data_IF_055933234148
#
_entry.id   IF_055933234148
#
_cell.length_a   1.000
_cell.length_b   1.000
_cell.length_c   1.000
_cell.angle_alpha   90.00
_cell.angle_beta   90.00
_cell.angle_gamma   90.00
#
_symmetry.space_group_name_H-M   'P 1'
#
loop_
_entity.id
_entity.type
_entity.pdbx_description
1 polymer ?
#
# COMPACT_ATOMS: atom_id res chain seq x y z
N UNK A 1 -6.05 32.11 4.38
CA UNK A 1 -7.56 30.75 4.49
C UNK A 1 -7.10 29.68 3.66
N UNK A 2 -7.09 28.54 4.67
CA UNK A 2 -6.89 27.41 4.11
C UNK A 2 -8.04 27.00 3.38
N UNK A 3 -7.76 26.46 1.71
CA UNK A 3 -8.44 26.01 1.28
C UNK A 3 -9.31 24.59 2.23
N UNK A 4 -10.65 25.15 2.71
CA UNK A 4 -11.56 23.93 3.06
C UNK A 4 -12.33 23.19 1.90
N UNK A 5 -11.61 22.21 1.68
CA UNK A 5 -11.92 21.16 0.77
C UNK A 5 -11.49 19.85 1.37
N UNK A 6 -11.42 19.23 2.58
CA UNK A 6 -10.38 17.93 2.79
C UNK A 6 -12.16 17.29 2.66
N UNK A 7 -12.14 16.63 2.01
CA UNK A 7 -13.02 15.64 1.16
C UNK A 7 -13.31 14.87 2.73
N UNK A 8 -14.26 14.57 3.23
CA UNK A 8 -14.27 13.67 4.36
C UNK A 8 -14.46 12.13 3.92
N UNK A 9 -13.61 11.80 4.31
CA UNK A 9 -13.42 10.26 4.43
C UNK A 9 -12.83 9.44 2.69
N UNK A 10 -11.70 10.28 2.61
CA UNK A 10 -10.94 9.48 1.34
C UNK A 10 -10.78 7.88 1.61
N UNK A 11 -11.53 7.00 1.15
CA UNK A 11 -11.13 6.05 1.35
C UNK A 11 -9.83 5.72 0.29
N UNK A 12 -8.87 5.28 0.60
CA UNK A 12 -7.45 5.51 0.08
C UNK A 12 -7.99 4.01 -1.29
N UNK A 13 -8.75 2.93 -0.87
CA UNK A 13 -9.38 1.99 -1.70
C UNK A 13 -9.44 3.03 -3.38
N UNK A 14 -10.35 3.85 -2.84
CA UNK A 14 -10.94 4.95 -3.99
C UNK A 14 -10.25 5.53 -4.52
N UNK A 15 -9.03 6.37 -3.88
CA UNK A 15 -7.87 6.54 -4.55
C UNK A 15 -7.03 6.14 -5.58
N UNK A 16 -6.80 4.75 -5.09
CA UNK A 16 -6.56 3.87 -6.05
C UNK A 16 -6.88 3.60 -7.32
N UNK A 17 -8.66 3.10 -7.10
CA UNK A 17 -9.48 3.10 -8.73
C UNK A 17 -9.31 4.73 -9.29
N UNK A 18 -9.50 5.66 -8.15
CA UNK A 18 -9.05 6.86 -9.50
C UNK A 18 -8.07 7.35 -10.40
N UNK A 19 -6.57 6.59 -9.64
CA UNK A 19 -5.39 7.07 -10.10
C UNK A 19 -5.32 5.97 -11.12
N UNK A 20 -6.00 4.65 -11.04
CA UNK A 20 -5.74 3.50 -12.27
C UNK A 20 -7.29 4.36 -13.50
N UNK A 21 -8.33 4.34 -12.88
CA UNK A 21 -9.29 4.96 -14.01
C UNK A 21 -8.62 6.65 -14.76
N UNK A 22 -7.49 7.32 -14.01
CA UNK A 22 -7.37 8.44 -14.87
C UNK A 22 -6.19 8.05 -15.70
N UNK A 23 -5.58 6.53 -16.11
CA UNK A 23 -4.57 6.56 -17.14
C UNK A 23 -3.15 6.94 -17.33
N UNK A 24 -3.38 7.95 -16.09
CA UNK A 24 -2.03 8.75 -16.18
C UNK A 24 -0.54 8.50 -15.20
N UNK A 25 -0.60 6.56 -14.96
CA UNK A 25 0.38 6.47 -14.15
C UNK A 25 0.50 5.02 -14.64
N UNK A 26 1.57 4.61 -15.06
CA UNK A 26 1.62 2.92 -15.39
C UNK A 26 2.12 1.71 -14.40
N UNK A 27 2.30 2.51 -12.98
CA UNK A 27 2.36 1.77 -11.86
C UNK A 27 1.95 2.87 -10.40
N UNK A 28 1.81 1.75 -9.90
CA UNK A 28 1.19 2.64 -8.14
C UNK A 28 1.86 1.88 -7.42
N UNK A 29 2.48 2.42 -6.35
CA UNK A 29 3.56 1.81 -5.37
C UNK A 29 2.37 2.59 -3.72
N UNK A 30 2.00 1.37 -3.33
CA UNK A 30 1.30 2.03 -1.68
C UNK A 30 2.27 1.19 -0.72
N UNK A 31 2.50 1.95 -0.01
CA UNK A 31 3.20 2.27 1.34
C UNK A 31 2.24 2.20 2.50
N UNK A 32 2.13 1.48 3.50
CA UNK A 32 0.85 1.37 4.72
C UNK A 32 1.51 0.05 5.51
N UNK A 33 0.33 0.46 6.43
CA UNK A 33 1.01 -0.28 8.53
C UNK A 33 -0.46 -0.88 8.30
N UNK A 34 -1.77 0.23 8.40
CA UNK A 34 -2.65 -0.34 9.18
C UNK A 34 -3.70 -1.21 8.24
N UNK A 35 -5.07 -1.25 9.30
CA UNK A 35 -6.53 -2.07 9.17
C UNK A 35 -7.07 -1.00 7.66
N UNK A 36 -7.25 -0.03 7.76
CA UNK A 36 -7.54 1.02 6.77
C UNK A 36 -6.66 1.18 5.54
N UNK A 37 -5.29 0.39 5.45
CA UNK A 37 -4.53 0.20 4.03
C UNK A 37 -4.99 -0.99 3.32
N UNK A 38 -5.88 -1.51 4.12
CA UNK A 38 -6.03 -3.00 3.43
C UNK A 38 -6.99 -3.09 2.23
N UNK A 39 -7.73 -1.82 2.31
CA UNK A 39 -8.22 -2.22 1.23
C UNK A 39 -7.91 -1.20 -0.24
N UNK A 40 -7.04 -0.38 0.06
CA UNK A 40 -5.91 0.67 -1.11
C UNK A 40 -5.44 -1.05 -1.54
N UNK A 41 -4.30 -1.81 -0.81
CA UNK A 41 -3.52 -2.92 -1.33
C UNK A 41 -4.15 -3.99 -1.93
N UNK A 42 -5.64 -4.51 -1.96
CA UNK A 42 -6.47 -5.18 -2.46
C UNK A 42 -7.04 -4.43 -4.47
N UNK A 43 -6.95 -3.12 -3.96
CA UNK A 43 -7.00 -2.74 -5.55
C UNK A 43 -6.03 -2.30 -6.69
N UNK A 44 -5.01 -3.09 -5.93
CA UNK A 44 -3.88 -3.08 -6.63
C UNK A 44 -3.30 -3.81 -7.88
N UNK A 45 -2.90 -4.03 -8.84
CA UNK A 45 -3.32 -4.95 -9.85
C UNK A 45 -1.47 -5.26 -9.95
N UNK A 46 -1.42 -6.31 -10.83
CA UNK A 46 -0.10 -7.00 -10.63
C UNK A 46 1.28 -6.36 -10.92
N UNK A 47 0.86 -5.29 -11.96
CA UNK A 47 1.88 -4.30 -12.04
C UNK A 47 2.80 -3.61 -10.85
N UNK A 48 1.63 -3.08 -9.76
CA UNK A 48 1.60 -2.24 -8.77
C UNK A 48 2.34 -2.81 -7.48
N UNK A 49 3.00 -2.52 -6.29
CA UNK A 49 3.63 -3.05 -5.64
C UNK A 49 2.69 -2.80 -3.95
N UNK A 50 2.99 -3.22 -3.44
CA UNK A 50 1.98 -3.32 -2.05
C UNK A 50 3.45 -3.35 -0.34
N UNK A 51 3.88 -2.43 0.00
CA UNK A 51 4.73 -2.73 1.06
C UNK A 51 3.81 -2.23 2.32
N UNK A 52 3.85 -3.51 3.17
CA UNK A 52 3.44 -3.36 4.29
C UNK A 52 3.92 -3.28 5.43
N UNK A 53 4.20 -2.57 6.16
CA UNK A 53 5.18 -2.39 7.67
C UNK A 53 4.97 -3.65 8.26
N UNK A 54 6.27 -4.06 8.48
CA UNK A 54 6.68 -5.17 9.27
C UNK A 54 7.58 -4.75 10.59
N UNK A 55 7.69 -6.02 11.89
CA UNK A 55 8.69 -5.46 12.42
C UNK A 55 8.31 -6.65 13.96
N UNK A 56 9.29 -7.01 14.17
CA UNK A 56 9.35 -8.33 14.69
C UNK A 56 9.60 -8.43 16.73
N UNK A 57 9.14 -6.77 16.89
CA UNK A 57 9.35 -6.25 18.29
C UNK A 57 7.61 -6.99 18.97
N UNK A 58 7.79 -7.30 19.87
CA UNK A 58 7.06 -8.57 20.28
C UNK A 58 5.72 -7.58 20.82
N UNK A 59 5.06 -6.37 20.18
CA UNK A 59 3.81 -6.19 21.18
C UNK A 59 3.73 -4.98 19.74
N UNK A 60 4.25 -4.93 18.54
CA UNK A 60 3.62 -4.51 17.10
C UNK A 60 3.17 -4.99 16.48
N UNK A 61 1.83 -5.26 16.46
CA UNK A 61 1.46 -5.81 15.14
C UNK A 61 0.92 -4.83 14.32
N UNK A 62 1.15 -4.72 12.96
CA UNK A 62 1.33 -4.30 12.07
C UNK A 62 -0.03 -4.85 10.89
N UNK A 63 -1.41 -4.19 11.44
CA UNK A 63 -3.05 -4.93 10.75
C UNK A 63 -3.06 -4.74 9.82
N UNK A 64 -2.21 -3.94 8.37
CA UNK A 64 -2.17 -4.32 7.15
C UNK A 64 -1.40 -5.66 6.78
N UNK A 65 -0.11 -6.12 7.72
CA UNK A 65 0.19 -6.96 7.14
C UNK A 65 -0.23 -8.06 7.61
N UNK A 66 -0.50 -8.23 8.81
CA UNK A 66 -1.33 -9.48 9.22
C UNK A 66 -2.71 -9.72 8.69
N UNK A 67 -3.39 -8.74 8.36
CA UNK A 67 -4.93 -9.06 7.58
C UNK A 67 -4.64 -9.36 6.34
N UNK A 68 -3.56 -8.96 5.52
CA UNK A 68 -3.18 -9.27 4.12
C UNK A 68 -2.59 -10.60 4.02
N UNK A 69 -1.81 -10.97 4.65
CA UNK A 69 -0.95 -12.53 4.80
C UNK A 69 -2.16 -13.65 5.30
N UNK A 70 -2.92 -12.95 6.75
CA UNK A 70 -3.44 -14.16 7.18
C UNK A 70 -5.02 -14.65 6.52
N UNK A 71 -5.42 -13.32 5.98
CA UNK A 71 -7.25 -13.43 5.63
C UNK A 71 -6.85 -13.01 4.15
N UNK A 72 -6.44 -11.59 3.69
CA UNK A 72 -6.80 -11.60 2.35
C UNK A 72 -5.50 -12.09 1.42
N UNK A 73 -4.61 -13.30 1.63
CA UNK A 73 -3.63 -13.44 0.59
C UNK A 73 -3.73 -13.93 -0.75
N UNK A 74 -5.36 -14.86 -0.89
CA UNK A 74 -5.43 -15.45 -2.26
C UNK A 74 -6.21 -13.82 -3.03
N UNK A 75 -6.80 -13.07 -2.49
CA UNK A 75 -7.73 -12.03 -2.72
C UNK A 75 -6.10 -11.18 -3.84
N UNK A 76 -5.13 -10.66 -2.98
CA UNK A 76 -3.82 -9.80 -3.53
C UNK A 76 -3.26 -9.97 -5.07
N UNK A 77 -3.50 -8.89 -5.65
CA UNK A 77 -3.22 -9.30 -7.19
C UNK A 77 -1.84 -8.55 -7.20
N UNK A 78 -1.08 -8.36 -6.53
CA UNK A 78 0.04 -7.62 -5.81
C UNK A 78 0.84 -8.36 -5.49
N UNK A 79 2.42 -8.13 -5.30
CA UNK A 79 3.35 -8.86 -4.53
C UNK A 79 3.03 -7.80 -3.38
N UNK A 80 3.33 -8.81 -2.27
CA UNK A 80 2.90 -8.26 -0.87
C UNK A 80 4.77 -7.94 -0.37
N UNK A 81 4.98 -6.55 -0.46
CA UNK A 81 6.35 -6.13 -0.36
C UNK A 81 6.83 -5.76 1.49
N UNK A 82 7.38 -5.96 2.31
CA UNK A 82 7.35 -6.05 3.80
C UNK A 82 8.61 -4.34 3.70
N UNK A 83 8.05 -3.64 4.69
CA UNK A 83 9.47 -2.98 4.93
C UNK A 83 9.29 -2.45 6.93
N UNK A 84 10.76 -1.77 7.36
CA UNK A 84 10.66 -1.43 8.31
C UNK A 84 10.92 0.24 8.32
N UNK A 85 11.38 0.44 7.60
CA UNK A 85 12.26 1.85 7.13
C UNK A 85 12.32 2.35 6.38
N UNK A 86 11.92 3.27 5.93
CA UNK A 86 11.63 4.38 4.30
C UNK A 86 12.98 3.93 3.48
N UNK A 87 14.39 3.68 4.20
CA UNK A 87 15.46 2.79 3.67
C UNK A 87 15.11 1.42 3.03
N UNK A 88 14.41 0.76 3.55
CA UNK A 88 13.79 -0.39 3.15
C UNK A 88 13.08 -0.29 1.87
N UNK A 89 11.70 0.34 1.85
CA UNK A 89 11.60 0.65 0.57
C UNK A 89 11.86 1.50 -0.42
N UNK A 90 12.98 2.23 -0.43
CA UNK A 90 13.91 2.67 -1.56
C UNK A 90 14.70 1.77 -1.57
N UNK A 91 15.42 0.75 -1.17
CA UNK A 91 16.62 0.03 -1.92
C UNK A 91 15.63 -1.37 -2.65
N UNK A 92 14.30 -1.83 -2.58
CA UNK A 92 13.41 -2.24 -2.72
C UNK A 92 13.28 -2.06 -4.49
N UNK A 93 12.91 -0.76 -4.41
CA UNK A 93 12.17 -0.45 -5.44
C UNK A 93 13.50 -0.18 -6.84
N UNK A 94 15.09 0.61 -5.77
CA UNK A 94 16.37 0.09 -6.71
C UNK A 94 16.21 -1.20 -7.38
N UNK A 95 16.25 -2.11 -6.40
CA UNK A 95 16.74 -3.63 -7.01
C UNK A 95 15.21 -4.09 -8.06
N UNK A 96 14.18 -3.49 -7.94
CA UNK A 96 13.22 -3.77 -9.00
C UNK A 96 13.24 -2.94 -10.18
N UNK A 97 14.50 -2.56 -10.51
CA UNK A 97 14.45 -0.84 -11.38
C UNK A 97 13.37 -0.16 -12.00
N UNK A 98 12.64 0.37 -10.66
CA UNK A 98 12.09 1.43 -10.58
C UNK A 98 12.21 2.82 -10.10
N UNK A 99 13.39 2.97 -9.43
CA UNK A 99 14.37 3.75 -8.73
C UNK A 99 15.57 4.05 -9.64
#
# INVERSE_FOLDING_TARGET
>A
PIPNNIQPNLCKGSIIDQYRNSNRYDKIIFVGDGDNDVCAALRLDKTDYAFAKYGEELKTTYKMYDLLKNQYFKQLKTELLLWKTMKDVHEILKKKNIL
#
